data_IF_659369386287
#
_entry.id   IF_659369386287
#
_cell.length_a   1.000
_cell.length_b   1.000
_cell.length_c   1.000
_cell.angle_alpha   90.00
_cell.angle_beta   90.00
_cell.angle_gamma   90.00
#
_symmetry.space_group_name_H-M   'P 1'
#
loop_
_entity.id
_entity.type
_entity.pdbx_description
1 polymer ?
#
# COMPACT_ATOMS: atom_id res chain seq x y z
N UNK A 1 -7.59 -8.66 8.14
CA UNK A 1 -7.85 -7.44 9.43
C UNK A 1 -8.75 -6.38 8.85
N UNK A 2 -9.34 -5.82 9.77
CA UNK A 2 -10.38 -4.83 9.64
C UNK A 2 -9.67 -3.30 9.31
N UNK A 3 -10.04 -2.95 8.40
CA UNK A 3 -9.29 -1.74 8.34
C UNK A 3 -9.37 -0.48 9.24
N UNK A 4 -8.58 0.42 10.05
CA UNK A 4 -9.15 0.98 11.19
C UNK A 4 -10.00 2.27 10.67
N UNK A 5 -11.46 1.84 10.99
CA UNK A 5 -12.17 2.74 10.35
C UNK A 5 -12.67 3.42 11.92
N UNK A 6 -12.40 4.93 12.22
CA UNK A 6 -12.89 5.31 13.33
C UNK A 6 -14.36 5.02 13.62
N UNK A 7 -15.56 5.35 12.57
CA UNK A 7 -16.51 5.36 12.89
C UNK A 7 -17.40 4.18 12.68
N UNK A 8 -16.57 2.81 12.29
CA UNK A 8 -17.29 1.63 11.98
C UNK A 8 -17.19 0.68 13.04
N UNK A 9 -15.55 0.68 12.93
CA UNK A 9 -14.99 0.13 14.15
C UNK A 9 -14.22 0.37 15.64
N UNK A 10 -13.93 2.13 15.23
CA UNK A 10 -13.66 2.95 16.38
C UNK A 10 -14.84 3.25 17.28
N UNK A 11 -15.82 3.39 17.27
CA UNK A 11 -17.35 4.11 18.10
C UNK A 11 -16.88 5.54 17.69
N UNK A 12 -16.21 6.12 17.29
CA UNK A 12 -15.99 7.73 17.08
C UNK A 12 -14.76 7.81 17.42
N UNK A 13 -13.86 6.82 17.73
CA UNK A 13 -12.28 6.99 18.57
C UNK A 13 -11.46 6.18 17.19
N UNK A 14 -10.15 7.37 17.13
CA UNK A 14 -8.92 6.85 15.89
C UNK A 14 -8.49 5.85 17.13
N UNK A 15 -8.17 6.04 18.04
CA UNK A 15 -7.03 5.10 18.44
C UNK A 15 -7.97 3.59 18.98
N UNK A 16 -9.28 3.61 19.14
CA UNK A 16 -9.89 2.53 19.39
C UNK A 16 -9.98 1.60 17.77
N UNK A 17 -10.15 2.55 17.05
CA UNK A 17 -10.14 1.83 15.75
C UNK A 17 -8.66 0.85 15.63
N UNK A 18 -7.78 1.74 15.76
CA UNK A 18 -6.07 1.19 15.91
C UNK A 18 -5.94 0.30 16.39
N UNK A 19 -6.86 0.13 17.83
CA UNK A 19 -6.53 -0.88 18.52
C UNK A 19 -7.25 -2.15 18.30
N UNK A 20 -8.62 -2.12 17.82
CA UNK A 20 -9.10 -2.97 17.22
C UNK A 20 -8.32 -4.12 16.09
N UNK A 21 -8.08 -3.02 15.03
CA UNK A 21 -7.21 -3.60 13.59
C UNK A 21 -5.68 -4.11 14.12
N UNK A 22 -4.91 -3.70 15.33
CA UNK A 22 -4.02 -4.31 15.97
C UNK A 22 -4.00 -5.58 16.57
N UNK A 23 -5.18 -5.62 17.79
CA UNK A 23 -5.69 -7.08 18.43
C UNK A 23 -6.14 -7.92 17.26
N UNK A 24 -6.65 -7.77 16.25
CA UNK A 24 -6.63 -8.79 14.94
C UNK A 24 -5.99 -9.21 14.17
N UNK A 25 -4.61 -8.27 14.47
CA UNK A 25 -3.24 -8.87 13.45
C UNK A 25 -2.72 -9.77 14.21
N UNK A 26 -2.93 -9.74 16.13
CA UNK A 26 -2.10 -10.62 16.95
C UNK A 26 -3.31 -11.49 16.67
N UNK A 27 -4.65 -11.54 16.78
CA UNK A 27 -5.19 -12.82 16.82
C UNK A 27 -5.09 -13.92 15.90
N UNK A 28 -4.71 -12.92 14.40
CA UNK A 28 -4.46 -13.88 13.53
C UNK A 28 -3.23 -14.39 13.32
N UNK A 29 -2.14 -13.79 13.92
CA UNK A 29 -1.09 -14.95 14.32
C UNK A 29 -0.85 -15.77 15.39
N UNK A 30 -1.69 -15.66 16.36
CA UNK A 30 -1.75 -16.83 17.21
C UNK A 30 -2.73 -18.15 17.22
N UNK A 31 -3.60 -17.59 16.02
CA UNK A 31 -4.88 -18.81 15.58
C UNK A 31 -4.57 -19.19 14.39
N UNK A 32 -4.67 -18.12 13.47
CA UNK A 32 -4.70 -18.52 11.78
C UNK A 32 -3.50 -18.69 10.85
N UNK A 33 -2.72 -18.21 11.26
CA UNK A 33 -0.95 -18.02 10.47
C UNK A 33 0.20 -17.39 11.33
N UNK A 34 1.41 -18.66 11.01
CA UNK A 34 2.68 -18.39 11.84
C UNK A 34 2.76 -16.87 11.25
N UNK A 35 3.37 -15.92 11.76
CA UNK A 35 4.55 -14.93 11.10
C UNK A 35 5.00 -15.30 10.49
N UNK A 36 5.58 -16.18 10.00
CA UNK A 36 6.77 -16.58 9.32
C UNK A 36 5.86 -17.43 7.82
N UNK A 37 4.60 -17.29 8.13
CA UNK A 37 4.14 -17.81 7.09
C UNK A 37 3.06 -16.81 5.91
N UNK A 38 3.57 -15.34 6.89
CA UNK A 38 2.73 -14.17 6.14
C UNK A 38 3.90 -13.69 5.21
N UNK A 39 3.53 -13.31 4.03
CA UNK A 39 4.18 -12.93 2.73
C UNK A 39 4.53 -11.73 2.81
N UNK A 40 3.15 -10.91 2.85
CA UNK A 40 3.01 -9.91 3.59
C UNK A 40 2.01 -8.96 3.39
N UNK A 41 1.60 -7.52 3.82
CA UNK A 41 0.43 -6.66 4.10
C UNK A 41 0.43 -6.32 3.10
N UNK A 42 -0.83 -6.10 2.25
CA UNK A 42 -1.30 -5.32 1.37
C UNK A 42 -2.30 -4.34 1.67
N UNK A 43 -1.99 -2.94 1.67
CA UNK A 43 -2.79 -2.19 2.56
C UNK A 43 -2.93 -0.63 2.00
N UNK A 44 -4.12 -0.09 1.24
CA UNK A 44 -4.46 1.46 0.85
C UNK A 44 -4.21 1.99 2.23
N UNK A 45 -3.20 3.33 2.08
CA UNK A 45 -2.53 4.19 2.66
C UNK A 45 -3.76 4.84 3.45
N UNK A 46 -4.83 5.04 2.30
CA UNK A 46 -6.13 5.73 2.81
C UNK A 46 -7.63 4.75 1.87
N UNK A 47 -8.15 4.12 2.60
CA UNK A 47 -9.26 3.41 2.30
C UNK A 47 -9.48 4.15 0.91
N UNK A 48 -9.80 3.51 -0.56
CA UNK A 48 -10.70 4.33 -1.59
C UNK A 48 -12.07 4.02 -1.60
N UNK A 49 -12.28 2.80 -2.51
CA UNK A 49 -13.23 2.26 -3.23
C UNK A 49 -14.13 1.91 -1.83
N UNK A 50 -13.77 1.41 -0.91
CA UNK A 50 -13.98 0.64 0.67
C UNK A 50 -14.66 1.95 1.40
N UNK A 51 -14.35 3.08 1.11
CA UNK A 51 -15.73 4.37 1.74
C UNK A 51 -14.95 5.50 1.74
N UNK A 52 -13.83 5.76 0.87
CA UNK A 52 -12.48 6.94 1.35
C UNK A 52 -12.28 7.44 2.97
N UNK A 53 -12.15 6.35 3.80
CA UNK A 53 -11.56 6.35 5.36
C UNK A 53 -10.33 6.59 4.81
N UNK A 54 -9.86 7.74 5.90
CA UNK A 54 -8.67 7.88 6.37
C UNK A 54 -8.48 7.38 7.85
N UNK A 55 -7.25 6.14 7.43
CA UNK A 55 -7.19 5.77 9.28
C UNK A 55 -6.46 6.90 9.78
N UNK A 56 -6.36 5.99 11.38
CA UNK A 56 -6.02 7.00 12.59
C UNK A 56 -3.82 7.18 11.76
N UNK A 57 -3.13 8.61 12.20
CA UNK A 57 -1.80 8.24 12.09
C UNK A 57 -1.42 7.35 12.25
N UNK A 58 -1.12 6.98 13.63
CA UNK A 58 0.01 5.68 14.02
C UNK A 58 -0.68 3.99 13.13
N UNK A 59 -1.46 4.22 12.43
CA UNK A 59 -2.02 2.67 11.85
C UNK A 59 -0.64 2.34 10.92
N UNK A 60 -0.22 3.27 9.90
CA UNK A 60 0.72 2.83 8.85
C UNK A 60 1.89 2.25 9.62
N UNK A 61 3.08 3.63 10.45
CA UNK A 61 4.00 2.88 11.10
C UNK A 61 3.75 1.69 12.12
N UNK A 62 2.98 1.18 12.53
CA UNK A 62 2.28 0.07 13.56
C UNK A 62 2.50 -1.54 12.55
N UNK A 63 2.15 -1.14 11.20
CA UNK A 63 2.19 -2.07 10.24
C UNK A 63 3.40 -2.21 9.95
N UNK A 64 4.37 -1.25 9.53
CA UNK A 64 6.07 -1.23 9.52
C UNK A 64 6.52 -1.85 10.50
N UNK A 65 6.14 -1.54 11.85
CA UNK A 65 7.01 -1.87 13.22
C UNK A 65 6.82 -3.50 12.77
N UNK A 66 5.05 -4.28 12.75
CA UNK A 66 5.05 -5.58 13.02
C UNK A 66 5.59 -6.08 11.63
N UNK A 67 5.69 -5.52 10.60
CA UNK A 67 6.69 -6.00 8.92
C UNK A 67 7.81 -6.23 9.24
N UNK A 68 8.07 -5.06 10.03
CA UNK A 68 10.46 -5.43 10.56
C UNK A 68 10.38 -6.32 11.22
N UNK A 69 9.47 -6.41 12.38
CA UNK A 69 9.79 -7.22 13.31
C UNK A 69 9.66 -9.19 12.62
N UNK A 70 8.88 -9.01 11.80
CA UNK A 70 8.43 -10.40 11.29
C UNK A 70 9.50 -10.88 10.00
N UNK A 71 9.55 -9.69 9.07
CA UNK A 71 9.63 -10.26 8.31
C UNK A 71 9.04 -10.33 7.15
N UNK A 72 8.23 -9.47 7.71
CA UNK A 72 6.68 -8.99 6.63
C UNK A 72 6.57 -8.31 5.74
N UNK A 73 6.88 -8.33 4.09
CA UNK A 73 6.21 -6.98 3.45
C UNK A 73 5.75 -6.30 3.37
N UNK A 74 5.64 -5.14 3.54
CA UNK A 74 4.43 -3.64 3.64
C UNK A 74 4.62 -3.52 2.22
N UNK A 75 3.26 -3.78 1.35
CA UNK A 75 2.66 -3.42 0.22
C UNK A 75 2.06 -2.17 0.14
N UNK A 76 2.18 -0.89 0.01
CA UNK A 76 1.42 0.31 -0.12
C UNK A 76 0.40 0.24 -1.51
N UNK A 77 -0.68 0.21 -1.33
CA UNK A 77 -1.41 -0.01 -2.50
C UNK A 77 -1.63 1.50 -3.11
N UNK A 78 -1.27 2.08 -3.63
CA UNK A 78 -1.12 3.75 -3.91
C UNK A 78 -1.77 4.02 -5.19
N UNK A 79 -2.57 3.30 -5.88
CA UNK A 79 -3.19 3.35 -7.03
C UNK A 79 -4.48 4.42 -7.03
N UNK A 80 -5.45 4.48 -5.68
CA UNK A 80 -5.80 6.11 -5.81
C UNK A 80 -5.32 6.94 -5.23
N UNK A 81 -4.39 6.51 -3.88
CA UNK A 81 -3.76 7.75 -3.53
C UNK A 81 -2.75 8.40 -3.61
N UNK A 82 -1.63 7.79 -4.75
CA UNK A 82 -0.71 8.13 -4.87
C UNK A 82 -1.07 9.63 -6.51
N UNK A 83 0.62 10.06 -6.94
CA UNK A 83 0.30 11.08 -7.51
C UNK A 83 -0.21 12.58 -7.26
N UNK A 84 0.16 12.49 -6.01
CA UNK A 84 -0.28 14.20 -5.70
C UNK A 84 -1.86 14.11 -5.18
N UNK A 85 -2.60 13.17 -5.15
CA UNK A 85 -4.31 12.67 -4.75
C UNK A 85 -4.47 13.45 -3.18
N UNK A 86 -3.38 13.12 -2.38
CA UNK A 86 -3.48 13.17 -1.10
C UNK A 86 -2.66 14.61 -0.35
N UNK A 87 -2.46 15.83 -1.58
CA UNK A 87 -1.11 16.39 -1.12
C UNK A 87 0.46 16.08 -0.93
N UNK A 88 0.66 15.07 -1.34
CA UNK A 88 1.63 14.14 -0.76
C UNK A 88 1.85 13.35 -2.45
N UNK A 89 3.02 12.98 -3.08
CA UNK A 89 3.46 12.34 -3.94
C UNK A 89 2.86 11.19 -3.59
N UNK A 90 3.18 10.10 -2.41
CA UNK A 90 2.56 9.08 -2.17
C UNK A 90 1.90 9.67 -0.56
N UNK A 91 0.60 8.74 -0.64
CA UNK A 91 -0.08 8.78 0.79
C UNK A 91 1.13 8.51 2.28
N UNK A 92 1.86 7.47 1.81
CA UNK A 92 2.81 6.89 2.74
C UNK A 92 3.64 7.66 3.21
N UNK A 93 3.90 9.00 2.35
CA UNK A 93 4.59 10.15 2.79
C UNK A 93 4.09 10.76 4.21
N UNK A 94 3.02 11.10 4.56
CA UNK A 94 2.06 11.41 5.62
C UNK A 94 2.76 11.06 6.74
N UNK A 95 2.81 9.65 7.13
CA UNK A 95 3.31 9.03 8.34
C UNK A 95 4.53 8.85 8.38
N UNK A 96 5.35 9.50 7.26
CA UNK A 96 6.80 8.68 6.69
C UNK A 96 7.29 7.45 6.44
N UNK A 97 6.29 6.76 6.32
CA UNK A 97 6.33 5.36 6.12
C UNK A 97 6.92 4.86 4.52
N UNK A 98 8.42 4.25 4.83
CA UNK A 98 8.75 3.75 3.56
C UNK A 98 8.39 1.89 3.44
N UNK A 99 7.16 1.68 2.08
CA UNK A 99 6.76 0.44 1.96
C UNK A 99 8.33 -0.43 1.71
N UNK A 100 7.94 -1.51 1.19
CA UNK A 100 8.85 -2.37 0.41
C UNK A 100 8.01 -2.40 -0.47
N UNK A 101 7.17 -2.28 -1.10
CA UNK A 101 6.62 -2.48 -2.41
C UNK A 101 5.14 -1.09 -2.34
N UNK A 102 5.28 -0.24 -3.56
CA UNK A 102 4.35 0.76 -4.16
C UNK A 102 3.51 0.21 -5.10
N UNK A 103 2.39 -0.13 -5.60
CA UNK A 103 1.38 -0.58 -6.20
C UNK A 103 0.99 1.33 -6.92
N UNK A 104 1.17 1.00 -8.16
CA UNK A 104 0.61 2.54 -9.04
C UNK A 104 0.11 2.22 -9.97
N UNK A 105 -1.10 3.38 -9.99
CA UNK A 105 -2.17 3.10 -11.71
C UNK A 105 -2.78 4.24 -11.39
N UNK A 106 -3.55 4.28 -12.07
CA UNK A 106 -4.69 5.69 -12.67
C UNK A 106 -3.84 7.02 -12.79
N UNK A 107 -3.31 8.06 -11.52
CA UNK A 107 -2.86 9.15 -11.56
C UNK A 107 -1.58 8.71 -12.30
N UNK A 108 -0.67 7.97 -12.55
CA UNK A 108 0.82 7.44 -13.13
C UNK A 108 0.25 7.83 -14.23
N UNK A 109 -0.19 7.75 -14.76
CA UNK A 109 -0.47 8.10 -16.80
C UNK A 109 -1.36 8.98 -17.06
N UNK A 110 -1.80 10.19 -16.35
CA UNK A 110 -2.97 10.92 -16.11
C UNK A 110 -4.09 10.69 -17.43
N UNK A 111 -4.71 9.29 -17.19
CA UNK A 111 -5.70 9.08 -17.68
C UNK A 111 -5.78 8.05 -18.72
N UNK A 112 -4.08 7.51 -19.11
CA UNK A 112 -3.66 6.24 -20.10
C UNK A 112 -3.95 5.25 -19.24
N UNK A 113 -4.10 3.70 -19.87
CA UNK A 113 -4.14 2.65 -19.09
C UNK A 113 -2.41 2.02 -19.07
N UNK A 114 -1.78 2.65 -17.60
CA UNK A 114 -0.64 2.33 -17.47
C UNK A 114 -0.95 1.93 -15.73
N UNK A 115 -0.05 0.74 -15.19
CA UNK A 115 -0.15 0.78 -13.60
C UNK A 115 1.51 -0.41 -13.53
N UNK A 116 2.03 0.01 -12.91
CA UNK A 116 3.29 -0.52 -12.14
C UNK A 116 3.79 -1.11 -10.58
N UNK A 117 4.73 -1.29 -10.22
CA UNK A 117 5.41 -1.91 -9.07
C UNK A 117 6.72 -0.99 -8.72
N UNK A 118 6.37 -0.33 -7.63
CA UNK A 118 8.10 0.05 -7.69
C UNK A 118 8.58 -0.62 -6.08
N UNK A 119 9.64 -1.08 -6.17
CA UNK A 119 10.18 -1.51 -4.63
C UNK A 119 11.95 -1.65 -5.16
N UNK A 120 12.58 -1.97 -3.79
CA UNK A 120 13.94 -2.08 -3.93
C UNK A 120 14.72 -2.84 -4.98
N UNK A 121 15.52 -2.85 -5.57
CA UNK A 121 16.25 -3.94 -6.73
C UNK A 121 17.09 -5.23 -6.04
N UNK A 122 16.65 -5.36 -4.96
CA UNK A 122 17.10 -6.87 -4.57
C UNK A 122 15.71 -7.34 -4.31
N UNK A 123 14.86 -6.65 -4.32
CA UNK A 123 13.58 -7.45 -4.26
C UNK A 123 12.93 -8.43 -5.63
N UNK A 124 13.34 -7.17 -6.83
CA UNK A 124 12.76 -7.05 -7.73
C UNK A 124 13.82 -8.17 -8.65
N UNK A 125 14.79 -7.91 -8.40
CA UNK A 125 16.38 -9.24 -8.94
C UNK A 125 15.91 -10.73 -8.81
N UNK A 126 15.09 -11.12 -8.04
CA UNK A 126 14.45 -12.05 -7.55
C UNK A 126 13.55 -12.85 -8.44
N UNK A 127 12.77 -11.87 -8.95
CA UNK A 127 12.28 -12.49 -10.23
C UNK A 127 13.00 -12.92 -11.24
N UNK A 128 12.89 -14.03 -12.28
CA UNK A 128 13.41 -14.19 -13.20
C UNK A 128 12.75 -13.88 -14.07
N UNK A 129 13.60 -13.36 -15.50
CA UNK A 129 13.55 -13.00 -16.68
C UNK A 129 11.91 -13.67 -17.24
N UNK A 130 10.66 -12.99 -17.83
CA UNK A 130 9.63 -13.45 -18.52
C UNK A 130 8.78 -13.61 -16.98
N UNK A 131 8.99 -13.56 -16.37
CA UNK A 131 8.13 -14.14 -14.89
C UNK A 131 6.73 -13.03 -14.98
N UNK A 132 6.86 -11.82 -15.11
CA UNK A 132 6.13 -10.64 -15.17
C UNK A 132 5.88 -10.43 -16.58
N UNK A 133 4.71 -9.86 -16.99
CA UNK A 133 4.05 -9.16 -18.31
C UNK A 133 2.69 -9.29 -18.66
N UNK A 134 2.59 -8.58 -19.58
CA UNK A 134 0.97 -8.52 -20.49
C UNK A 134 1.10 -7.90 -21.94
N UNK A 135 0.00 -8.07 -22.02
CA UNK A 135 -0.15 -7.73 -23.42
C UNK A 135 0.04 -5.93 -23.89
N UNK A 136 -0.22 -5.03 -22.97
CA UNK A 136 -0.67 -3.89 -22.34
C UNK A 136 0.68 -3.25 -21.61
N UNK A 137 1.29 -4.06 -20.87
CA UNK A 137 2.58 -3.79 -20.16
C UNK A 137 3.83 -2.67 -21.58
N UNK A 138 4.23 -2.00 -20.75
CA UNK A 138 5.31 -1.27 -21.35
C UNK A 138 4.61 -0.22 -22.59
N UNK A 139 3.12 -0.42 -22.81
CA UNK A 139 2.73 0.80 -24.03
C UNK A 139 3.16 2.11 -24.31
N UNK A 140 4.20 2.08 -25.45
CA UNK A 140 4.93 3.32 -25.38
C UNK A 140 3.76 4.81 -25.18
N UNK A 141 2.93 4.89 -25.57
CA UNK A 141 1.94 5.92 -25.29
C UNK A 141 1.90 6.16 -23.79
N UNK A 142 1.48 5.50 -23.05
CA UNK A 142 0.94 5.10 -21.55
C UNK A 142 2.21 5.21 -20.60
N UNK A 143 3.43 5.20 -20.97
CA UNK A 143 4.96 5.30 -20.91
C UNK A 143 5.29 6.91 -21.22
N UNK A 144 5.09 7.46 -22.84
CA UNK A 144 5.39 8.46 -22.55
C UNK A 144 4.58 9.62 -21.71
N UNK A 145 3.41 9.58 -21.70
CA UNK A 145 2.50 10.51 -20.99
C UNK A 145 2.57 10.18 -19.20
N UNK A 146 3.34 9.09 -18.90
CA UNK A 146 3.54 8.23 -17.24
C UNK A 146 4.84 9.77 -16.95
N UNK A 147 5.67 9.69 -18.08
CA UNK A 147 6.91 10.57 -17.84
C UNK A 147 6.80 11.91 -17.58
N UNK A 148 5.59 12.43 -18.54
CA UNK A 148 5.25 13.38 -18.74
C UNK A 148 4.43 14.32 -17.34
N UNK A 149 3.59 13.09 -16.91
CA UNK A 149 3.01 13.40 -15.42
C UNK A 149 4.23 13.31 -14.59
N UNK A 150 5.42 12.95 -14.30
CA UNK A 150 6.15 12.67 -13.03
C UNK A 150 7.11 14.05 -13.36
N UNK A 151 6.89 14.83 -14.43
CA UNK A 151 7.57 16.06 -14.68
C UNK A 151 7.12 16.92 -14.02
N UNK A 152 5.33 17.06 -13.84
CA UNK A 152 4.75 18.45 -12.82
C UNK A 152 4.81 18.24 -11.47
#
# INVERSE_FOLDING_TARGET
MPFPDPLRVGHGSPDAALQVTLAAIDELFATLAYPDDVAAFIVEPILGEGGYVIPPDGFLPALREISDKHGILLVADEVQTGFGRTGRFFASEWPSVVPDVLVTAKGIASGLPLSGIMAARPLLDQLAPGTHGGTYGGNAVACAAALATLDV
#
